data_IF_202558934152
#
_entry.id   IF_202558934152
#
_cell.length_a   1.000
_cell.length_b   1.000
_cell.length_c   1.000
_cell.angle_alpha   90.00
_cell.angle_beta   90.00
_cell.angle_gamma   90.00
#
_symmetry.space_group_name_H-M   'P 1'
#
loop_
_entity.id
_entity.type
_entity.pdbx_description
1 polymer ?
#
# COMPACT_ATOMS: atom_id res chain seq x y z
N UNK A 1 5.44 -25.68 0.65
CA UNK A 1 5.01 -25.42 -0.89
C UNK A 1 3.72 -25.35 -0.90
N UNK A 2 3.73 -23.63 -1.03
CA UNK A 2 1.81 -23.60 -1.11
C UNK A 2 1.35 -24.21 -2.98
N UNK A 3 0.74 -24.62 -2.96
CA UNK A 3 0.08 -24.82 -4.11
C UNK A 3 -0.63 -23.83 -4.66
N UNK A 4 0.14 -23.50 -5.66
CA UNK A 4 -0.29 -22.45 -6.85
C UNK A 4 -1.85 -23.10 -7.04
N UNK A 5 -3.09 -22.23 -6.69
CA UNK A 5 -4.09 -22.21 -7.24
C UNK A 5 -4.12 -21.63 -8.50
N UNK A 6 -4.72 -23.00 -9.54
CA UNK A 6 -4.88 -22.78 -10.71
C UNK A 6 -6.48 -22.56 -10.68
N UNK A 7 -6.64 -21.53 -11.70
CA UNK A 7 -8.54 -21.64 -11.82
C UNK A 7 -8.51 -22.83 -12.16
N UNK A 8 -9.55 -23.30 -12.05
CA UNK A 8 -10.58 -24.65 -12.18
C UNK A 8 -11.12 -24.44 -13.76
N UNK A 9 -11.50 -25.48 -14.29
CA UNK A 9 -12.02 -25.30 -15.43
C UNK A 9 -13.58 -24.63 -15.26
N UNK A 10 -14.20 -24.93 -14.02
CA UNK A 10 -15.54 -24.21 -14.08
C UNK A 10 -15.37 -22.65 -14.24
N UNK A 11 -14.25 -22.66 -13.59
CA UNK A 11 -14.07 -20.66 -12.81
C UNK A 11 -13.18 -20.01 -14.20
N UNK A 12 -12.45 -21.13 -15.54
CA UNK A 12 -12.25 -20.45 -16.20
C UNK A 12 -13.23 -20.28 -17.40
N UNK A 13 -14.02 -21.21 -17.19
CA UNK A 13 -15.33 -21.43 -18.11
C UNK A 13 -16.38 -20.00 -17.85
N UNK A 14 -16.28 -19.63 -16.19
CA UNK A 14 -17.08 -18.58 -15.74
C UNK A 14 -16.60 -17.00 -16.37
N UNK A 15 -15.46 -17.23 -16.43
CA UNK A 15 -14.38 -15.94 -16.76
C UNK A 15 -14.57 -15.61 -18.31
N UNK A 16 -14.47 -16.58 -19.13
CA UNK A 16 -14.68 -16.66 -20.34
C UNK A 16 -15.96 -16.09 -20.76
N UNK A 17 -17.20 -16.33 -20.32
CA UNK A 17 -18.57 -16.07 -20.16
C UNK A 17 -18.58 -14.71 -20.05
N UNK A 18 -18.22 -13.82 -19.06
CA UNK A 18 -17.68 -12.88 -18.69
C UNK A 18 -17.57 -11.76 -19.63
N UNK A 19 -16.12 -12.26 -20.23
CA UNK A 19 -15.52 -11.91 -21.32
C UNK A 19 -16.26 -11.42 -22.23
N UNK A 20 -17.12 -12.72 -22.66
CA UNK A 20 -17.78 -12.63 -24.21
C UNK A 20 -18.94 -11.69 -23.92
N UNK A 21 -19.72 -11.80 -22.45
CA UNK A 21 -20.36 -10.70 -22.39
C UNK A 21 -19.96 -9.19 -22.24
N UNK A 22 -18.83 -9.30 -21.84
CA UNK A 22 -18.87 -7.78 -21.83
C UNK A 22 -17.87 -7.10 -23.12
N UNK A 23 -17.60 -8.36 -23.64
CA UNK A 23 -16.90 -7.61 -24.96
C UNK A 23 -18.15 -7.37 -26.25
N UNK A 24 -19.65 -7.89 -26.29
CA UNK A 24 -20.34 -8.11 -26.94
C UNK A 24 -21.17 -6.34 -26.49
N UNK A 25 -21.43 -6.35 -25.43
CA UNK A 25 -21.51 -5.00 -24.56
C UNK A 25 -21.24 -3.73 -25.22
N UNK A 26 -19.71 -3.84 -24.99
CA UNK A 26 -18.33 -3.15 -25.41
C UNK A 26 -19.11 -3.01 -26.71
N UNK A 27 -18.86 -3.35 -28.21
CA UNK A 27 -19.26 -3.58 -28.87
C UNK A 27 -20.63 -2.59 -29.88
N UNK A 28 -21.63 -3.23 -28.80
CA UNK A 28 -23.12 -2.46 -28.59
C UNK A 28 -23.09 -1.10 -27.84
N UNK A 29 -22.02 -0.53 -27.45
CA UNK A 29 -22.34 0.72 -26.36
C UNK A 29 -22.61 1.65 -26.92
N UNK A 30 -23.00 2.00 -28.60
CA UNK A 30 -24.41 2.90 -29.06
C UNK A 30 -23.20 3.79 -29.09
N UNK A 31 -24.10 5.08 -28.80
CA UNK A 31 -23.30 6.69 -28.74
C UNK A 31 -22.25 6.64 -27.28
N UNK A 32 -22.45 6.11 -26.42
CA UNK A 32 -21.49 5.79 -25.27
C UNK A 32 -19.90 6.10 -25.38
N UNK A 33 -19.20 6.78 -24.72
CA UNK A 33 -17.76 6.99 -24.53
C UNK A 33 -17.27 5.97 -23.62
N UNK A 34 -16.10 5.47 -24.30
CA UNK A 34 -15.36 4.20 -23.78
C UNK A 34 -15.71 4.55 -21.93
N UNK A 35 -15.18 5.74 -21.62
CA UNK A 35 -15.29 5.90 -20.01
C UNK A 35 -16.53 5.90 -19.47
N UNK A 36 -18.12 6.17 -20.51
CA UNK A 36 -19.09 6.29 -19.97
C UNK A 36 -19.31 4.51 -19.74
N UNK A 37 -19.15 3.59 -20.54
CA UNK A 37 -18.81 2.47 -20.86
C UNK A 37 -18.86 1.65 -19.63
N UNK A 38 -17.11 1.89 -19.30
CA UNK A 38 -16.41 1.31 -18.04
C UNK A 38 -17.28 2.06 -17.09
N UNK A 39 -17.43 2.80 -16.88
CA UNK A 39 -18.36 3.61 -15.44
C UNK A 39 -19.46 2.97 -15.21
N UNK A 40 -20.19 2.64 -16.11
CA UNK A 40 -21.82 1.58 -16.40
C UNK A 40 -21.41 0.22 -15.53
N UNK A 41 -19.82 -0.60 -16.56
CA UNK A 41 -19.32 -1.71 -16.09
C UNK A 41 -18.68 -2.01 -14.50
N UNK A 42 -18.24 -0.83 -14.00
CA UNK A 42 -17.93 -0.80 -12.83
C UNK A 42 -19.03 -0.73 -11.87
N UNK A 43 -19.85 0.73 -12.13
CA UNK A 43 -21.50 0.33 -11.40
C UNK A 43 -22.14 -1.17 -11.46
N UNK A 44 -22.07 -1.77 -12.36
CA UNK A 44 -22.47 -2.90 -12.70
C UNK A 44 -22.19 -3.88 -11.72
N UNK A 45 -20.39 -4.29 -11.56
CA UNK A 45 -20.10 -5.16 -10.87
C UNK A 45 -19.79 -5.19 -9.62
N UNK A 46 -19.79 -3.56 -8.87
CA UNK A 46 -19.10 -2.94 -8.10
C UNK A 46 -20.66 -2.06 -7.35
N UNK A 47 -22.05 -2.75 -7.24
CA UNK A 47 -22.96 -1.69 -6.82
C UNK A 47 -23.09 -1.11 -5.60
N UNK A 48 -21.88 -1.22 -4.74
CA UNK A 48 -21.55 -0.65 -3.37
C UNK A 48 -20.49 0.70 -3.68
N UNK A 49 -20.21 1.06 -5.01
CA UNK A 49 -19.60 2.30 -5.02
C UNK A 49 -20.46 3.22 -5.89
N UNK A 50 -20.26 4.57 -5.37
CA UNK A 50 -20.41 5.72 -5.69
C UNK A 50 -20.45 6.35 -7.32
N UNK A 51 -20.96 6.87 -8.06
CA UNK A 51 -20.86 7.51 -9.34
C UNK A 51 -19.18 7.87 -9.53
N UNK A 52 -19.50 8.26 -8.39
CA UNK A 52 -17.66 9.48 -8.59
C UNK A 52 -16.67 8.50 -8.85
N UNK A 53 -17.11 7.80 -7.47
CA UNK A 53 -15.14 6.28 -7.58
C UNK A 53 -15.65 5.89 -8.89
N UNK A 54 -16.87 5.31 -9.29
CA UNK A 54 -16.63 4.94 -10.25
C UNK A 54 -16.28 5.17 -11.57
N UNK A 55 -16.29 6.56 -11.51
CA UNK A 55 -15.87 7.42 -12.88
C UNK A 55 -14.37 7.66 -12.79
N UNK A 56 -13.95 7.32 -11.50
CA UNK A 56 -12.59 7.57 -10.98
C UNK A 56 -12.17 6.36 -11.84
N UNK A 57 -12.24 5.06 -11.24
CA UNK A 57 -11.87 3.51 -11.50
C UNK A 57 -11.79 3.72 -13.31
N UNK A 58 -13.05 4.02 -13.72
CA UNK A 58 -13.30 4.04 -15.29
C UNK A 58 -11.98 5.33 -16.35
N UNK A 59 -11.56 5.86 -15.24
CA UNK A 59 -10.77 6.60 -16.21
C UNK A 59 -9.15 6.03 -15.74
N UNK A 60 -8.91 5.77 -14.51
CA UNK A 60 -7.90 4.64 -14.59
C UNK A 60 -7.78 3.77 -15.34
N UNK A 61 -8.88 2.98 -15.63
CA UNK A 61 -8.73 1.66 -16.50
C UNK A 61 -8.33 1.97 -17.74
N UNK A 62 -8.80 3.54 -18.28
CA UNK A 62 -8.67 3.49 -19.66
C UNK A 62 -6.85 4.77 -19.88
N UNK A 63 -6.65 4.73 -19.25
CA UNK A 63 -5.23 5.32 -18.86
C UNK A 63 -4.12 4.20 -19.01
N UNK A 64 -4.24 3.08 -17.96
CA UNK A 64 -4.19 2.41 -18.12
C UNK A 64 -3.56 0.97 -19.15
N UNK A 65 -4.62 1.12 -19.84
CA UNK A 65 -4.81 0.54 -21.20
C UNK A 65 -4.26 1.26 -22.45
N UNK A 66 -4.27 3.11 -22.50
CA UNK A 66 -3.43 3.41 -23.20
C UNK A 66 -2.12 3.48 -23.27
N UNK A 67 -1.38 3.20 -22.01
CA UNK A 67 -0.17 3.00 -21.70
C UNK A 67 0.22 1.72 -22.33
N UNK A 68 -0.34 0.74 -22.00
CA UNK A 68 -0.22 -0.30 -22.49
C UNK A 68 0.09 -0.74 -23.94
N UNK A 69 -1.18 -0.01 -24.78
CA UNK A 69 -1.26 0.22 -26.49
C UNK A 69 0.15 0.92 -26.69
N UNK A 70 0.64 2.25 -25.92
CA UNK A 70 1.75 2.67 -26.58
C UNK A 70 2.71 2.01 -26.66
N UNK A 71 2.88 0.89 -25.05
CA UNK A 71 4.17 0.29 -24.81
C UNK A 71 4.25 -0.99 -26.08
N UNK A 72 3.02 -1.67 -26.11
CA UNK A 72 3.13 -2.50 -27.35
C UNK A 72 3.54 -2.09 -28.55
N UNK A 73 3.27 -0.66 -29.02
CA UNK A 73 3.21 -0.16 -30.33
C UNK A 73 4.76 0.79 -30.45
N UNK A 74 5.19 0.87 -29.55
CA UNK A 74 6.68 1.04 -28.91
C UNK A 74 7.95 -0.31 -29.33
N UNK A 75 7.17 -1.16 -28.61
CA UNK A 75 7.55 -2.46 -28.79
C UNK A 75 7.82 -3.18 -30.05
N UNK A 76 6.82 -3.02 -30.68
CA UNK A 76 6.85 -3.42 -32.10
C UNK A 76 7.35 -2.83 -33.00
N UNK A 77 7.72 -1.48 -32.99
CA UNK A 77 8.58 -0.63 -33.77
C UNK A 77 10.00 -1.19 -33.52
N UNK A 78 10.73 -1.11 -32.20
CA UNK A 78 11.72 -1.66 -31.89
C UNK A 78 12.05 -3.08 -32.29
N UNK A 79 11.08 -3.90 -32.52
CA UNK A 79 11.41 -5.25 -33.21
C UNK A 79 11.69 -5.02 -34.26
N UNK A 80 10.78 -4.38 -34.94
CA UNK A 80 10.80 -4.02 -36.73
C UNK A 80 12.50 -3.44 -36.83
N UNK A 81 13.13 -2.81 -35.95
CA UNK A 81 14.40 -2.23 -36.03
C UNK A 81 15.70 -3.30 -35.50
N UNK A 82 14.99 -4.14 -35.52
CA UNK A 82 16.19 -5.29 -34.82
C UNK A 82 16.55 -5.32 -32.98
N UNK A 83 15.76 -4.19 -32.38
CA UNK A 83 15.94 -4.43 -31.03
C UNK A 83 15.41 -4.97 -30.37
N UNK A 84 15.90 -6.16 -29.54
CA UNK A 84 15.43 -7.04 -28.61
C UNK A 84 14.41 -6.81 -27.51
N UNK A 85 13.81 -7.38 -27.37
CA UNK A 85 12.87 -7.19 -26.05
C UNK A 85 12.96 -6.95 -24.89
N UNK A 86 14.46 -7.50 -24.41
CA UNK A 86 15.60 -7.49 -23.11
C UNK A 86 16.43 -5.59 -23.28
N UNK A 87 16.36 -5.51 -24.65
CA UNK A 87 16.99 -4.05 -25.11
C UNK A 87 16.12 -3.19 -24.63
N UNK A 88 14.84 -2.91 -25.16
CA UNK A 88 13.96 -2.13 -25.75
C UNK A 88 13.49 -1.76 -24.03
N UNK A 89 12.95 -3.17 -23.29
CA UNK A 89 12.77 -2.98 -21.68
C UNK A 89 13.76 -2.51 -20.74
N UNK A 90 15.12 -2.26 -21.63
CA UNK A 90 16.28 -1.78 -20.49
C UNK A 90 16.36 -0.53 -20.64
N UNK A 91 15.67 0.24 -22.15
CA UNK A 91 15.81 1.57 -22.94
C UNK A 91 14.51 1.59 -21.71
N UNK A 92 13.64 1.10 -22.20
CA UNK A 92 12.36 2.03 -21.25
C UNK A 92 12.93 2.57 -19.64
N UNK A 93 13.17 1.26 -18.94
CA UNK A 93 14.09 1.36 -17.44
C UNK A 93 14.95 2.37 -17.38
N UNK A 94 15.23 2.87 -18.21
CA UNK A 94 16.54 3.58 -18.14
C UNK A 94 15.90 5.17 -18.71
N UNK A 95 14.55 5.51 -19.50
CA UNK A 95 14.00 6.41 -19.68
C UNK A 95 13.17 7.15 -18.45
N UNK A 96 12.79 5.86 -17.44
CA UNK A 96 12.19 6.17 -16.43
C UNK A 96 12.63 6.43 -15.12
N UNK A 97 14.17 6.48 -15.45
CA UNK A 97 15.44 7.44 -14.49
C UNK A 97 15.66 5.69 -13.14
N UNK A 98 14.84 4.31 -13.57
CA UNK A 98 15.30 3.51 -12.47
C UNK A 98 16.62 3.20 -12.75
N UNK A 99 17.66 2.74 -13.98
CA UNK A 99 18.86 2.63 -14.25
C UNK A 99 18.46 1.13 -14.29
N UNK A 100 18.08 0.47 -14.12
CA UNK A 100 18.48 -0.74 -14.11
C UNK A 100 18.42 -1.97 -15.40
N UNK A 101 19.16 -2.97 -15.80
CA UNK A 101 18.47 -3.68 -16.77
C UNK A 101 17.24 -4.22 -16.36
N UNK A 102 16.86 -4.89 -17.53
CA UNK A 102 15.70 -6.02 -17.38
C UNK A 102 15.51 -6.94 -16.80
N UNK A 103 16.87 -7.60 -16.30
CA UNK A 103 17.51 -8.92 -15.65
C UNK A 103 17.06 -8.58 -14.25
N UNK A 104 17.92 -7.41 -14.35
CA UNK A 104 18.01 -6.87 -12.67
C UNK A 104 16.59 -6.02 -12.15
N UNK A 105 15.47 -5.73 -12.74
CA UNK A 105 14.11 -5.09 -12.58
C UNK A 105 13.65 -6.51 -12.52
N UNK A 106 13.51 -7.36 -13.36
CA UNK A 106 12.75 -9.09 -13.04
C UNK A 106 13.20 -9.56 -11.59
N UNK A 107 14.37 -9.71 -11.19
CA UNK A 107 15.16 -10.04 -10.12
C UNK A 107 14.34 -8.86 -8.86
N UNK A 108 14.42 -7.69 -8.79
CA UNK A 108 13.96 -6.69 -8.05
C UNK A 108 12.28 -6.62 -7.86
N UNK A 109 11.72 -7.21 -9.16
CA UNK A 109 10.40 -7.74 -9.15
C UNK A 109 9.71 -8.75 -8.08
N UNK A 110 10.73 -10.14 -8.25
CA UNK A 110 10.50 -10.85 -7.83
C UNK A 110 10.65 -11.17 -5.66
N UNK A 111 11.88 -10.23 -5.67
CA UNK A 111 12.25 -9.98 -4.45
C UNK A 111 11.18 -9.29 -3.71
N UNK A 112 10.67 -8.03 -4.26
CA UNK A 112 9.82 -7.42 -3.63
C UNK A 112 8.60 -7.99 -3.53
N UNK A 113 8.12 -9.05 -4.35
CA UNK A 113 6.93 -10.00 -4.71
C UNK A 113 6.95 -10.85 -2.90
N UNK A 114 8.63 -11.39 -2.94
CA UNK A 114 8.56 -12.12 -1.75
C UNK A 114 8.76 -11.51 -0.06
N UNK A 115 8.99 -10.21 -0.65
CA UNK A 115 9.14 -9.31 0.86
C UNK A 115 7.77 -8.76 1.02
N UNK A 116 7.23 -8.80 0.11
CA UNK A 116 5.26 -8.34 0.36
C UNK A 116 5.11 -9.72 0.79
N UNK A 117 4.87 -10.64 0.67
CA UNK A 117 4.75 -11.81 1.16
C UNK A 117 5.09 -12.13 2.66
N UNK A 118 6.00 -12.00 3.09
CA UNK A 118 6.79 -11.80 4.62
C UNK A 118 6.06 -11.13 5.36
N UNK A 119 6.20 -9.79 4.72
CA UNK A 119 5.28 -8.75 5.55
C UNK A 119 4.06 -8.93 5.72
N UNK A 120 2.92 -9.54 4.67
CA UNK A 120 1.88 -9.70 4.99
C UNK A 120 1.42 -10.83 5.55
N UNK A 121 2.87 -11.84 6.00
CA UNK A 121 2.65 -13.12 6.97
C UNK A 121 2.69 -12.66 8.33
N UNK A 122 3.72 -11.93 8.19
CA UNK A 122 4.26 -11.06 9.58
C UNK A 122 2.98 -10.33 10.21
N UNK A 123 2.31 -9.57 9.94
CA UNK A 123 0.90 -8.88 10.07
C UNK A 123 -0.17 -9.60 10.60
N UNK A 124 -0.60 -10.87 9.52
CA UNK A 124 -1.02 -11.24 10.25
C UNK A 124 -0.55 -12.66 10.93
N UNK A 125 0.35 -12.87 11.49
CA UNK A 125 0.76 -12.98 12.71
C UNK A 125 0.81 -12.37 13.96
N UNK A 126 1.13 -11.34 13.88
CA UNK A 126 0.92 -9.79 14.75
C UNK A 126 -0.45 -10.10 15.30
N UNK A 127 -2.00 -10.25 14.36
CA UNK A 127 -2.94 -9.93 14.70
C UNK A 127 -3.71 -11.34 15.10
N UNK A 128 -2.92 -12.65 15.18
CA UNK A 128 -3.09 -13.86 15.97
C UNK A 128 -3.25 -13.61 17.08
N UNK A 129 -3.82 -14.12 18.05
CA UNK A 129 -3.53 -14.84 19.34
C UNK A 129 -2.76 -15.76 19.17
N UNK A 130 -1.53 -15.60 20.50
CA UNK A 130 -0.44 -16.38 19.80
C UNK A 130 -0.73 -18.26 20.36
N UNK A 131 -2.00 -18.29 20.98
CA UNK A 131 -2.29 -19.95 21.13
C UNK A 131 -2.83 -21.02 19.98
N UNK A 132 -3.97 -19.93 19.65
CA UNK A 132 -5.40 -20.73 19.14
C UNK A 132 -5.33 -20.25 16.94
N UNK A 133 -4.64 -19.30 17.19
CA UNK A 133 -4.93 -18.47 15.60
C UNK A 133 -5.89 -17.69 15.38
N UNK A 134 -6.85 -17.24 16.41
CA UNK A 134 -7.74 -16.18 15.82
C UNK A 134 -7.37 -14.87 16.11
N UNK A 135 -8.28 -14.06 15.74
CA UNK A 135 -7.91 -12.77 15.34
C UNK A 135 -7.98 -12.46 17.20
N UNK A 136 -7.60 -11.40 17.06
CA UNK A 136 -7.49 -10.64 18.67
C UNK A 136 -8.77 -9.76 18.48
N UNK A 137 -9.46 -9.83 19.39
CA UNK A 137 -10.84 -9.26 19.64
C UNK A 137 -10.88 -7.98 20.76
N UNK A 138 -9.51 -7.52 20.26
CA UNK A 138 -9.16 -6.30 21.44
C UNK A 138 -10.05 -4.85 20.86
N UNK A 139 -10.17 -4.14 21.19
CA UNK A 139 -11.08 -2.94 20.75
C UNK A 139 -10.00 -1.84 20.25
N UNK A 140 -8.97 -2.33 20.69
CA UNK A 140 -7.92 -0.98 19.77
C UNK A 140 -6.92 -1.59 19.37
N UNK A 141 -7.40 -3.03 18.79
CA UNK A 141 -6.91 -3.60 17.56
C UNK A 141 -5.91 -2.73 16.35
N UNK A 142 -7.02 -1.76 16.31
CA UNK A 142 -6.54 -0.78 14.91
C UNK A 142 -5.17 -0.12 15.32
N UNK A 143 -5.18 0.25 17.03
CA UNK A 143 -3.42 0.75 16.86
C UNK A 143 -2.28 -0.21 16.42
N UNK A 144 -2.52 -1.35 16.68
CA UNK A 144 -1.81 -2.62 16.54
C UNK A 144 -1.34 -2.55 15.28
N UNK A 145 -2.65 -2.37 14.42
CA UNK A 145 -2.91 -2.69 12.97
C UNK A 145 -1.71 -0.99 11.97
N UNK A 146 -2.22 -0.03 12.78
CA UNK A 146 -1.56 0.94 12.58
C UNK A 146 0.49 1.05 12.82
N UNK A 147 0.65 -0.01 13.79
CA UNK A 147 2.20 -0.02 14.36
C UNK A 147 2.58 -1.08 13.19
N UNK A 148 2.20 -2.31 12.73
CA UNK A 148 2.70 -3.01 12.04
C UNK A 148 2.64 -2.43 10.11
N UNK A 149 1.16 -1.84 10.03
CA UNK A 149 0.91 -1.26 8.20
C UNK A 149 2.27 -0.33 8.33
N UNK A 150 2.41 0.75 9.30
CA UNK A 150 3.56 2.38 9.23
C UNK A 150 4.84 1.41 8.56
N UNK A 151 4.94 0.24 9.61
CA UNK A 151 6.41 -0.49 9.62
C UNK A 151 6.68 -1.21 8.48
N UNK A 152 5.57 -2.11 8.18
CA UNK A 152 6.36 -3.16 6.76
C UNK A 152 6.04 -1.81 5.69
N UNK A 153 4.87 -0.73 5.43
CA UNK A 153 4.93 0.07 3.90
C UNK A 153 6.53 0.68 4.15
N UNK A 154 6.63 0.85 5.13
CA UNK A 154 8.16 1.76 5.60
C UNK A 154 9.89 0.82 4.98
N UNK A 155 9.57 -0.44 5.35
CA UNK A 155 10.18 -1.41 4.77
C UNK A 155 10.39 -2.18 3.34
N UNK A 156 9.24 -2.02 3.00
CA UNK A 156 8.96 -1.90 1.47
C UNK A 156 9.39 -0.72 0.62
N UNK A 157 9.22 0.30 1.16
CA UNK A 157 9.70 1.52 0.71
C UNK A 157 11.49 1.33 0.69
N UNK A 158 11.41 1.61 1.47
CA UNK A 158 13.07 0.79 1.71
C UNK A 158 13.75 0.21 0.66
N UNK A 159 13.06 -1.05 0.45
CA UNK A 159 13.06 -2.28 -0.60
C UNK A 159 13.47 -1.53 -1.65
N UNK A 160 12.27 -1.20 -2.09
CA UNK A 160 12.08 -0.08 -3.32
C UNK A 160 12.59 0.71 -3.94
N UNK A 161 13.46 1.82 -3.14
CA UNK A 161 14.11 2.81 -3.41
C UNK A 161 16.02 1.91 -2.72
N UNK A 162 15.66 0.56 -2.75
CA UNK A 162 17.63 0.29 -2.64
C UNK A 162 17.74 0.76 -1.40
N UNK A 163 17.63 0.72 -0.44
CA UNK A 163 17.96 0.97 0.90
C UNK A 163 17.84 0.34 1.98
N UNK A 164 18.35 -0.52 2.18
CA UNK A 164 18.57 -1.67 3.58
C UNK A 164 17.56 -0.86 4.49
N UNK A 165 16.89 -0.97 4.95
CA UNK A 165 16.02 -0.36 5.74
C UNK A 165 14.78 -1.33 7.09
N UNK A 166 15.18 -1.41 7.92
CA UNK A 166 15.06 -2.34 8.72
C UNK A 166 13.77 -1.81 9.88
N UNK A 167 12.66 -2.12 10.03
CA UNK A 167 12.02 -1.36 11.05
C UNK A 167 10.60 -2.31 12.28
N UNK A 168 11.26 -2.70 13.30
CA UNK A 168 10.53 -3.35 14.21
C UNK A 168 9.70 -2.93 14.81
N UNK A 169 8.37 -3.42 14.84
CA UNK A 169 7.67 -3.07 15.94
C UNK A 169 7.85 -3.80 17.65
N UNK A 170 8.16 -2.64 18.40
CA UNK A 170 8.35 -3.72 19.69
C UNK A 170 7.57 -3.81 20.88
N UNK A 171 5.90 -3.81 20.51
CA UNK A 171 4.56 -4.37 21.24
C UNK A 171 5.00 -4.32 22.95
N UNK A 172 5.95 -3.35 23.26
CA UNK A 172 5.97 -3.18 24.89
C UNK A 172 5.21 -2.97 25.67
N UNK A 173 4.12 -3.17 26.06
CA UNK A 173 2.83 -2.01 27.12
C UNK A 173 3.34 -1.61 28.19
N UNK A 174 4.51 -0.74 28.28
CA UNK A 174 5.13 0.12 29.06
C UNK A 174 4.99 1.07 29.26
N UNK A 175 4.72 2.01 30.18
CA UNK A 175 4.37 3.58 29.25
C UNK A 175 5.72 4.89 29.00
N UNK A 176 5.61 4.84 28.08
CA UNK A 176 6.12 5.85 27.16
C UNK A 176 7.52 4.63 26.55
N UNK A 177 7.29 3.68 26.65
CA UNK A 177 8.02 2.69 25.51
C UNK A 177 7.47 3.09 24.15
N UNK A 178 8.87 2.44 23.69
CA UNK A 178 9.16 2.84 21.68
C UNK A 178 8.32 1.87 21.09
N UNK A 179 7.24 2.33 20.27
CA UNK A 179 6.01 1.30 19.64
C UNK A 179 7.03 1.05 18.14
N UNK A 180 8.12 1.64 17.81
CA UNK A 180 8.50 1.27 16.75
C UNK A 180 10.00 2.18 16.01
N UNK A 181 10.56 1.17 15.92
CA UNK A 181 12.15 1.90 15.72
C UNK A 181 12.54 1.49 13.78
N UNK A 182 12.57 1.94 13.32
CA UNK A 182 13.26 2.46 12.31
C UNK A 182 14.40 2.54 12.34
N UNK A 183 15.63 1.58 11.35
CA UNK A 183 16.79 1.88 11.16
C UNK A 183 17.41 1.50 9.59
N UNK A 184 18.24 2.31 9.28
CA UNK A 184 19.18 1.88 8.02
C UNK A 184 20.11 1.19 8.60
N UNK A 185 20.44 -0.24 7.97
CA UNK A 185 21.58 -1.25 8.37
C UNK A 185 22.70 -0.90 8.04
N UNK A 186 22.77 0.20 6.74
CA UNK A 186 23.66 0.49 5.77
C UNK A 186 24.67 1.38 6.86
N UNK A 187 23.72 2.31 7.36
CA UNK A 187 24.52 3.39 8.06
C UNK A 187 24.58 3.47 9.53
N UNK A 188 23.71 2.06 10.16
CA UNK A 188 23.61 2.01 11.68
C UNK A 188 22.94 3.47 12.45
N UNK A 189 21.90 4.52 11.39
CA UNK A 189 21.27 5.16 11.50
C UNK A 189 19.63 4.82 11.87
N UNK A 190 19.61 5.15 13.70
CA UNK A 190 17.46 4.40 13.82
C UNK A 190 16.72 6.17 14.32
N UNK A 191 15.63 5.99 14.28
CA UNK A 191 14.93 6.62 14.81
C UNK A 191 13.83 6.12 15.51
N UNK A 192 13.05 6.70 16.76
CA UNK A 192 11.82 5.88 17.17
C UNK A 192 10.80 6.35 17.37
N UNK A 193 9.41 6.01 17.32
CA UNK A 193 8.34 6.37 16.82
C UNK A 193 8.09 5.99 18.35
N UNK A 194 6.29 6.69 18.54
CA UNK A 194 5.33 6.71 18.96
C UNK A 194 4.24 6.71 18.42
N UNK A 195 3.44 5.93 18.15
CA UNK A 195 2.16 6.16 17.21
C UNK A 195 1.01 6.62 18.41
N UNK A 196 0.13 7.14 18.00
CA UNK A 196 -1.21 7.47 18.94
C UNK A 196 -2.29 7.86 17.64
N UNK A 197 -2.81 7.21 17.88
CA UNK A 197 -4.50 6.74 17.11
C UNK A 197 -5.68 7.25 17.12
N UNK A 198 -5.97 8.38 18.13
CA UNK A 198 -7.18 8.58 18.72
C UNK A 198 -8.36 8.51 17.55
N UNK A 199 -9.59 8.41 18.49
CA UNK A 199 -10.74 8.85 17.87
C UNK A 199 -11.15 10.16 16.53
N UNK A 200 -10.31 10.88 17.34
CA UNK A 200 -10.59 12.32 16.34
C UNK A 200 -9.03 13.36 17.16
N UNK A 201 -8.97 14.19 16.14
CA UNK A 201 -7.72 14.96 16.86
C UNK A 201 -7.29 15.58 18.41
N UNK A 202 -8.50 15.65 19.08
CA UNK A 202 -8.39 15.91 20.10
C UNK A 202 -8.02 14.67 21.54
N UNK A 203 -8.80 13.41 20.75
CA UNK A 203 -8.48 12.39 21.53
C UNK A 203 -7.04 11.79 21.21
N UNK A 204 -6.42 12.42 20.42
CA UNK A 204 -5.04 12.06 19.96
C UNK A 204 -4.41 13.00 20.54
N UNK A 205 -4.24 14.08 20.35
CA UNK A 205 -3.53 15.46 21.32
C UNK A 205 -3.81 14.99 22.72
N UNK A 206 -4.79 14.42 24.21
CA UNK A 206 -4.49 14.01 25.00
C UNK A 206 -4.07 12.61 25.44
N UNK A 207 -3.92 11.85 24.09
CA UNK A 207 -3.37 10.72 24.37
C UNK A 207 -1.58 10.70 24.16
N UNK A 208 -1.55 12.29 23.48
CA UNK A 208 0.27 12.82 23.45
C UNK A 208 0.79 13.18 24.74
N UNK A 209 -0.33 14.03 25.36
CA UNK A 209 -0.08 14.85 26.43
C UNK A 209 0.00 14.24 27.41
N UNK A 210 -0.39 12.92 28.16
CA UNK A 210 -0.48 12.14 28.48
C UNK A 210 1.01 11.41 29.13
N UNK A 211 1.86 11.44 28.24
CA UNK A 211 2.93 10.87 27.74
C UNK A 211 4.52 11.80 27.84
N UNK A 212 5.65 11.25 28.07
CA UNK A 212 6.82 11.92 28.03
C UNK A 212 7.59 11.22 26.86
N UNK A 213 7.49 11.22 25.65
CA UNK A 213 7.95 10.67 24.39
C UNK A 213 9.23 11.29 24.05
N UNK A 214 10.45 11.89 24.76
CA UNK A 214 11.68 12.25 24.65
C UNK A 214 12.43 11.27 23.12
N UNK A 215 12.85 12.01 22.80
CA UNK A 215 13.54 10.85 21.44
C UNK A 215 12.74 10.44 20.77
N UNK A 216 11.43 10.67 20.43
CA UNK A 216 11.21 9.78 19.97
C UNK A 216 9.71 11.03 18.87
N UNK A 217 9.44 10.48 17.66
CA UNK A 217 8.76 10.93 16.86
C UNK A 217 7.41 10.30 16.88
N UNK A 218 6.56 11.80 16.63
CA UNK A 218 4.60 11.12 16.87
C UNK A 218 4.23 10.98 16.27
N UNK A 219 3.70 9.55 15.46
CA UNK A 219 3.01 9.61 14.03
C UNK A 219 1.63 9.43 14.21
N UNK A 220 0.93 9.98 13.71
CA UNK A 220 -0.77 10.26 13.90
C UNK A 220 -1.49 10.35 12.97
N UNK A 221 -3.07 9.80 12.92
CA UNK A 221 -3.80 9.46 11.65
C UNK A 221 -3.66 10.51 10.63
N UNK A 222 -3.60 10.35 9.34
CA UNK A 222 -3.37 11.36 8.35
C UNK A 222 -4.06 12.25 8.68
N UNK A 223 -5.65 12.51 8.58
CA UNK A 223 -6.95 13.11 8.48
C UNK A 223 -6.50 13.68 10.08
N UNK A 224 -5.71 13.65 11.20
CA UNK A 224 -5.82 14.71 12.47
C UNK A 224 -4.43 15.32 12.18
N UNK A 225 -3.65 15.25 11.38
CA UNK A 225 -1.94 15.89 11.03
C UNK A 225 -2.20 17.43 11.76
N UNK A 226 -2.75 17.57 11.06
CA UNK A 226 -2.57 19.45 10.72
C UNK A 226 -3.16 20.00 12.49
N UNK A 227 -4.44 19.65 12.72
CA UNK A 227 -4.56 20.14 14.13
C UNK A 227 -3.94 19.78 15.03
N UNK A 228 -3.20 18.56 15.10
CA UNK A 228 -2.26 18.13 16.04
C UNK A 228 -1.07 18.94 15.70
N UNK A 229 -0.49 19.16 14.98
CA UNK A 229 0.50 20.05 15.02
C UNK A 229 0.62 21.31 15.17
N UNK A 230 -0.74 21.81 15.13
CA UNK A 230 -1.07 23.09 15.08
C UNK A 230 -0.81 23.33 16.67
N UNK A 231 -1.89 22.45 17.37
CA UNK A 231 -1.90 22.58 18.44
C UNK A 231 -0.77 22.25 19.37
N UNK A 232 -0.22 21.63 19.47
CA UNK A 232 1.52 21.93 19.99
C UNK A 232 2.53 23.17 19.67
N UNK A 233 2.31 23.51 18.55
CA UNK A 233 3.00 24.73 17.95
C UNK A 233 2.70 25.52 18.59
N UNK A 234 0.89 25.64 18.55
CA UNK A 234 0.97 27.32 19.68
C UNK A 234 0.84 26.98 20.74
N UNK A 235 1.64 26.01 21.92
CA UNK A 235 2.26 25.13 22.98
C UNK A 235 3.60 25.21 22.53
N UNK A 236 4.29 25.64 21.84
CA UNK A 236 6.09 26.16 21.67
C UNK A 236 6.49 24.70 22.24
N UNK A 237 5.68 23.45 21.80
CA UNK A 237 6.49 22.07 21.42
C UNK A 237 7.53 22.15 20.62
N UNK A 238 8.66 21.02 20.97
CA UNK A 238 9.40 20.82 20.11
C UNK A 238 9.30 19.42 19.55
N UNK A 239 8.32 18.68 20.12
CA UNK A 239 8.19 17.60 19.19
C UNK A 239 7.61 17.23 17.98
N UNK A 240 8.39 16.56 17.42
CA UNK A 240 8.23 15.96 15.98
C UNK A 240 6.82 15.28 15.79
N UNK A 241 5.86 15.54 15.02
CA UNK A 241 4.60 14.83 14.41
C UNK A 241 4.57 14.81 13.05
N UNK A 242 3.68 13.70 12.45
CA UNK A 242 4.07 13.20 11.19
C UNK A 242 2.58 12.56 11.01
N UNK A 243 2.28 12.14 9.97
CA UNK A 243 1.20 11.17 9.69
C UNK A 243 2.01 9.61 9.48
N UNK A 244 3.43 9.77 8.98
CA UNK A 244 4.27 8.08 8.67
C UNK A 244 5.77 8.23 9.16
N UNK A 245 6.46 7.42 9.33
CA UNK A 245 7.80 7.22 9.49
C UNK A 245 8.87 7.75 8.11
N UNK A 246 9.57 8.20 8.60
CA UNK A 246 10.72 8.73 7.70
C UNK A 246 12.01 8.27 8.21
N UNK A 247 12.95 7.57 7.32
CA UNK A 247 14.06 7.81 7.90
C UNK A 247 15.26 7.79 6.66
N UNK A 248 15.82 8.16 6.35
CA UNK A 248 17.20 8.67 5.32
C UNK A 248 16.33 8.98 4.04
N UNK A 249 15.31 9.48 4.19
CA UNK A 249 14.57 9.87 3.25
C UNK A 249 13.79 8.80 2.38
N UNK A 250 13.39 7.50 3.05
CA UNK A 250 12.58 6.84 3.05
C UNK A 250 11.10 7.17 4.11
N UNK A 251 10.18 7.10 3.18
CA UNK A 251 8.91 7.51 3.73
C UNK A 251 8.05 6.27 3.65
N UNK A 252 7.28 5.47 4.95
CA UNK A 252 6.20 4.43 4.76
C UNK A 252 4.76 5.17 4.40
N UNK A 253 4.11 4.25 4.49
CA UNK A 253 2.64 4.58 3.76
C UNK A 253 2.33 5.93 5.35
N UNK A 254 0.94 6.61 4.71
CA UNK A 254 0.03 7.14 5.62
C UNK A 254 -1.32 6.77 5.85
N UNK A 255 -1.73 6.91 7.26
CA UNK A 255 -2.60 6.09 7.39
C UNK A 255 -4.09 7.08 7.88
N UNK A 256 -5.41 6.87 7.61
CA UNK A 256 -6.64 7.16 8.40
C UNK A 256 -6.53 6.40 9.54
N UNK A 257 -7.37 7.06 11.15
CA UNK A 257 -8.24 6.54 11.49
C UNK A 257 -9.22 5.32 11.04
N UNK A 258 -10.21 5.61 10.36
CA UNK A 258 -11.09 4.98 9.70
C UNK A 258 -11.06 3.87 8.73
N UNK A 259 -9.52 4.03 8.06
CA UNK A 259 -8.78 3.26 7.70
C UNK A 259 -8.40 2.02 8.39
N UNK A 260 -7.78 2.21 9.59
CA UNK A 260 -7.46 1.23 10.16
C UNK A 260 -8.28 0.59 11.24
N UNK A 261 -9.42 1.46 11.94
CA UNK A 261 -10.85 0.44 12.36
C UNK A 261 -11.64 -0.40 11.12
N UNK A 262 -11.38 0.34 9.98
CA UNK A 262 -12.18 -0.71 8.73
C UNK A 262 -11.41 -2.20 8.99
N UNK A 263 -10.13 -2.16 8.89
CA UNK A 263 -8.99 -3.39 8.20
C UNK A 263 -9.40 -3.82 9.92
N UNK A 264 -9.19 -3.16 11.26
CA UNK A 264 -9.49 -4.12 12.35
C UNK A 264 -11.19 -4.74 12.50
N UNK A 265 -12.11 -3.89 11.93
CA UNK A 265 -13.67 -4.57 11.53
C UNK A 265 -13.33 -5.83 10.58
N UNK A 266 -12.85 -5.59 9.82
CA UNK A 266 -12.35 -6.94 8.54
C UNK A 266 -12.00 -8.29 9.47
N UNK A 267 -10.84 -7.68 9.62
CA UNK A 267 -9.92 -8.76 10.69
C UNK A 267 -11.50 -9.80 11.86
N UNK A 268 -11.91 -8.79 12.33
CA UNK A 268 -12.51 -9.48 13.61
C UNK A 268 -13.90 -10.06 13.35
N UNK A 269 -14.86 -9.94 11.82
CA UNK A 269 -15.96 -9.99 11.79
C UNK A 269 -16.04 -11.07 11.16
N UNK A 270 -15.25 -10.65 9.29
CA UNK A 270 -14.91 -12.00 8.44
C UNK A 270 -13.87 -12.35 8.41
N UNK A 271 -12.52 -12.27 9.66
CA UNK A 271 -11.32 -13.37 9.60
C UNK A 271 -10.41 -12.96 8.66
N UNK A 272 -10.42 -11.86 7.72
CA UNK A 272 -9.99 -11.05 7.01
C UNK A 272 -8.65 -10.45 7.29
N UNK A 273 -6.80 -10.96 7.21
CA UNK A 273 -6.02 -10.31 7.70
C UNK A 273 -5.97 -9.07 6.89
N UNK A 274 -5.59 -7.97 7.11
CA UNK A 274 -4.76 -6.52 6.42
C UNK A 274 -3.83 -7.37 5.22
N UNK A 275 -3.42 -6.37 4.32
CA UNK A 275 -2.51 -7.11 3.64
C UNK A 275 -2.53 -5.64 2.95
N UNK A 276 -0.73 -5.82 2.69
CA UNK A 276 0.18 -4.78 1.83
C UNK A 276 -0.10 -4.70 0.12
N UNK A 277 -0.95 -5.52 -0.26
CA UNK A 277 -1.73 -5.20 -1.84
C UNK A 277 -1.49 -4.17 -1.85
N UNK A 278 -2.71 -3.58 -1.60
CA UNK A 278 -2.95 -2.09 -2.40
C UNK A 278 -2.23 -1.29 -2.38
N UNK A 279 -1.13 -1.17 -1.37
CA UNK A 279 -0.26 -0.45 -0.81
C UNK A 279 0.93 -0.55 -1.72
N UNK A 280 1.38 -1.68 -2.39
CA UNK A 280 2.55 -2.08 -2.76
C UNK A 280 2.25 -1.62 -4.41
N UNK A 281 1.08 -1.91 -4.54
CA UNK A 281 0.94 -1.75 -6.09
C UNK A 281 0.55 0.15 -6.83
N UNK A 282 -0.16 0.27 -5.82
CA UNK A 282 -0.06 1.64 -6.04
C UNK A 282 1.35 2.37 -6.13
N UNK A 283 2.10 1.93 -5.28
CA UNK A 283 3.43 2.39 -4.61
C UNK A 283 4.41 2.17 -6.00
N UNK A 284 4.31 1.11 -6.53
CA UNK A 284 4.57 0.29 -7.84
C UNK A 284 4.48 1.26 -9.08
N UNK A 285 2.98 1.50 -9.37
CA UNK A 285 2.49 2.78 -10.39
C UNK A 285 3.12 3.97 -10.29
N UNK A 286 3.29 4.07 -8.65
CA UNK A 286 3.91 5.77 -8.74
C UNK A 286 5.52 5.64 -9.23
N UNK A 287 6.29 4.69 -8.96
CA UNK A 287 7.44 4.19 -9.20
C UNK A 287 7.93 3.84 -10.74
N UNK A 288 6.66 3.92 -11.65
CA UNK A 288 7.32 3.51 -12.75
C UNK A 288 6.70 4.25 -13.31
N UNK A 289 5.72 5.57 -12.96
CA UNK A 289 5.49 6.73 -13.91
C UNK A 289 6.43 8.15 -14.06
N UNK A 290 7.41 8.05 -12.70
CA UNK A 290 8.40 8.73 -12.48
C UNK A 290 9.41 8.35 -13.46
#
# INVERSE_FOLDING_TARGET
MAQKEYLTEKECGELQKEFQENWSSYQNKAELTDQEWLKQLVLRNCPKMDEAQAEKEAIQILDSLHESEQNLDSLEKAAQQGTSKESWLSNKLQESAIGMSAEQYSASLRQADEILYQNNQELSEALSRASDGHIMMSPNLDGNIAEHMVARTTELQGYIQNKNIKVEVRGVNTANSVDVRATNLDTGKYQNYQLKFGKDAKSTIELIERGNYSNQQIVVPAEQLEEVQRHFAEKGSQKTISDHIEIDGVKGGSFTKDEMKNLQRQAQENGITPTLDDYYYSSKEYALSV
#
